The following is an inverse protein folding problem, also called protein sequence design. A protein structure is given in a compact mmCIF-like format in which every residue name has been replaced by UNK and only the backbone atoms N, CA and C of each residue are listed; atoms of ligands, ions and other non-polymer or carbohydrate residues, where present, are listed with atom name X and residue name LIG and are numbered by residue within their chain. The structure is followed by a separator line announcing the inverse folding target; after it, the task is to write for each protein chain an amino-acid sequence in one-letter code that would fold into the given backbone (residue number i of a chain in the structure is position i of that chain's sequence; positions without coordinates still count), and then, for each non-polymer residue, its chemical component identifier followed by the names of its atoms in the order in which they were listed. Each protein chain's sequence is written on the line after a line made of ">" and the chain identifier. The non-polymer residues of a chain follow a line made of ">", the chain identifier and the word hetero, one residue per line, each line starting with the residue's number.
data_IF_646081804453
#
_entry.id   IF_646081804453
#
_cell.length_a   1.000
_cell.length_b   1.000
_cell.length_c   1.000
_cell.angle_alpha   90.00
_cell.angle_beta   90.00
_cell.angle_gamma   90.00
#
_symmetry.space_group_name_H-M   'P 1'
#
loop_
_entity.id
_entity.type
_entity.pdbx_description
1 polymer ?
#
# COMPACT_ATOMS: atom_id res chain seq x y z
N UNK A 1 -11.34 16.76 -6.20
CA UNK A 1 -10.02 15.92 -5.39
C UNK A 1 -9.25 16.19 -5.94
N UNK A 2 -7.80 16.97 -5.78
CA UNK A 2 -6.95 16.90 -6.92
C UNK A 2 -6.44 15.71 -7.01
N UNK A 3 -6.36 15.17 -8.55
CA UNK A 3 -5.27 13.70 -8.51
C UNK A 3 -3.80 14.17 -8.12
N UNK A 4 -3.50 13.12 -7.53
CA UNK A 4 -2.24 13.47 -7.04
C UNK A 4 -1.23 12.40 -7.69
N UNK A 5 0.00 13.11 -8.34
CA UNK A 5 1.44 12.02 -8.60
C UNK A 5 2.11 11.11 -7.72
N UNK A 6 1.30 10.80 -6.73
CA UNK A 6 2.01 9.97 -5.70
C UNK A 6 2.07 8.91 -5.97
N UNK A 7 3.08 7.87 -5.65
CA UNK A 7 3.39 6.17 -5.22
C UNK A 7 3.09 5.51 -4.24
N UNK A 8 2.57 4.77 -3.81
CA UNK A 8 2.07 4.80 -2.51
C UNK A 8 2.38 3.04 -2.50
N UNK A 9 3.18 2.73 -1.65
CA UNK A 9 3.40 1.41 -0.93
C UNK A 9 2.53 1.42 -0.02
N UNK A 10 1.90 0.31 -0.30
CA UNK A 10 0.85 0.18 0.69
C UNK A 10 1.11 -1.18 1.80
N UNK A 11 1.88 -0.95 3.06
CA UNK A 11 2.16 -2.15 3.99
C UNK A 11 1.21 -2.65 5.25
N UNK A 12 0.22 -3.86 4.79
CA UNK A 12 -0.02 -4.49 5.79
C UNK A 12 0.04 -5.91 6.27
N UNK A 13 -0.37 -6.82 6.93
CA UNK A 13 -0.68 -7.63 7.12
C UNK A 13 -1.91 -8.48 5.57
N UNK A 14 -2.73 -7.54 5.84
CA UNK A 14 -3.82 -8.06 4.50
C UNK A 14 -4.48 -6.83 4.07
N UNK A 15 -4.98 -7.24 2.64
CA UNK A 15 -5.26 -6.29 1.84
C UNK A 15 -6.77 -5.95 1.80
N UNK A 16 -7.66 -6.67 2.55
CA UNK A 16 -9.36 -6.32 2.17
C UNK A 16 -9.87 -5.38 1.86
N UNK A 17 -9.09 -4.21 2.90
CA UNK A 17 -9.76 -2.78 2.83
C UNK A 17 -9.84 -2.10 1.35
N UNK A 18 -8.12 -2.54 0.81
CA UNK A 18 -8.18 -2.07 -0.66
C UNK A 18 -7.92 -2.69 -1.74
N UNK A 19 -8.27 -4.02 -1.44
CA UNK A 19 -8.05 -4.95 -2.92
C UNK A 19 -9.08 -4.57 -3.98
N UNK A 20 -10.03 -4.16 -3.71
CA UNK A 20 -10.54 -3.62 -4.88
C UNK A 20 -9.36 -2.17 -6.09
N UNK A 21 -8.87 -1.71 -5.03
CA UNK A 21 -7.65 -0.56 -5.71
C UNK A 21 -6.70 -1.97 -6.24
N UNK A 22 -6.45 -2.95 -5.62
CA UNK A 22 -5.18 -4.09 -6.56
C UNK A 22 -5.28 -4.65 -7.91
N UNK A 23 -7.27 -5.13 -7.48
CA UNK A 23 -7.52 -5.83 -8.89
C UNK A 23 -7.61 -5.21 -10.08
N UNK A 24 -7.00 -6.03 -10.98
CA UNK A 24 -6.99 -5.09 -12.11
C UNK A 24 -8.08 -5.17 -12.76
N UNK A 25 -9.16 -5.52 -12.46
CA UNK A 25 -10.29 -5.79 -13.26
C UNK A 25 -10.63 -4.78 -14.45
N UNK A 26 -10.33 -3.75 -14.65
CA UNK A 26 -10.46 -2.67 -15.05
C UNK A 26 -8.63 -1.98 -15.31
N UNK A 27 -7.69 -2.45 -16.70
CA UNK A 27 -6.65 -2.47 -17.23
C UNK A 27 -6.76 -0.90 -17.38
N UNK A 28 -7.86 -0.04 -17.09
CA UNK A 28 -7.53 1.62 -17.72
C UNK A 28 -8.27 2.25 -16.18
N UNK A 29 -7.66 2.34 -15.15
CA UNK A 29 -7.74 2.71 -13.75
C UNK A 29 -6.30 3.72 -13.79
N UNK A 30 -6.41 5.06 -13.38
CA UNK A 30 -5.49 5.78 -13.80
C UNK A 30 -4.23 5.35 -12.47
N UNK A 31 -4.53 4.87 -11.64
CA UNK A 31 -3.77 4.61 -10.38
C UNK A 31 -2.69 3.25 -10.32
N UNK A 32 -3.43 2.12 -11.12
CA UNK A 32 -3.35 0.82 -11.13
C UNK A 32 -1.24 0.44 -10.86
N UNK A 33 -0.55 1.44 -11.63
CA UNK A 33 0.87 0.91 -11.22
C UNK A 33 1.33 2.01 -10.10
N UNK A 34 0.30 2.84 -9.72
CA UNK A 34 0.60 3.90 -8.38
C UNK A 34 0.89 3.35 -7.11
N UNK A 35 0.16 2.40 -6.70
CA UNK A 35 -0.16 1.45 -5.87
C UNK A 35 0.67 0.22 -5.58
N UNK A 36 1.37 -0.09 -4.60
CA UNK A 36 1.61 -1.61 -4.57
C UNK A 36 1.52 -2.33 -3.00
N UNK A 37 1.19 -3.11 -3.40
CA UNK A 37 0.85 -3.79 -2.18
C UNK A 37 2.16 -4.76 -1.48
N UNK A 38 2.40 -4.46 -0.13
CA UNK A 38 3.36 -5.47 0.55
C UNK A 38 2.33 -6.19 1.87
N UNK A 39 2.89 -7.20 1.67
CA UNK A 39 1.88 -7.98 2.50
C UNK A 39 3.15 -8.32 4.02
N UNK A 40 3.37 -7.39 5.09
CA UNK A 40 4.24 -7.55 6.07
C UNK A 40 3.90 -7.54 7.14
N UNK A 41 4.26 -7.51 7.86
CA UNK A 41 4.29 -7.54 9.44
C UNK A 41 5.19 -6.92 10.51
N UNK A 42 5.21 -5.98 10.55
CA UNK A 42 5.87 -4.82 11.02
C UNK A 42 6.38 -5.01 12.19
N UNK A 43 6.14 -6.32 12.68
CA UNK A 43 6.73 -6.23 14.44
C UNK A 43 8.28 -7.08 14.38
N UNK A 44 7.44 -8.11 12.70
CA UNK A 44 9.63 -8.94 12.87
C UNK A 44 9.99 -8.79 11.22
N UNK A 45 9.94 -7.96 10.38
CA UNK A 45 10.26 -7.97 9.34
C UNK A 45 11.30 -7.15 8.49
N UNK A 46 11.88 -7.71 8.51
CA UNK A 46 13.50 -7.09 8.08
C UNK A 46 13.37 -5.82 6.91
N UNK A 47 12.92 -6.79 6.55
CA UNK A 47 12.27 -5.93 4.56
C UNK A 47 11.68 -4.46 4.28
N UNK A 48 10.96 -4.29 5.82
CA UNK A 48 10.36 -2.91 5.63
C UNK A 48 11.22 -2.01 5.95
N UNK A 49 12.37 -2.15 6.57
CA UNK A 49 13.33 -0.92 6.87
C UNK A 49 14.13 -0.18 5.43
N UNK A 50 14.17 -1.30 4.49
CA UNK A 50 14.70 -1.30 2.73
C UNK A 50 13.21 -0.31 2.17
N UNK A 51 12.20 -0.57 2.38
CA UNK A 51 10.66 0.00 1.99
C UNK A 51 10.89 1.50 2.30
N UNK A 52 10.81 2.24 3.78
CA UNK A 52 10.96 3.27 4.35
C UNK A 52 12.27 4.27 3.72
N UNK A 53 13.48 3.16 3.78
CA UNK A 53 14.19 3.89 2.92
C UNK A 53 14.43 4.35 1.70
N UNK A 54 13.19 3.39 0.89
CA UNK A 54 12.62 3.93 -0.44
C UNK A 54 11.33 4.76 -0.85
N UNK A 55 10.65 5.06 0.61
CA UNK A 55 9.35 6.28 0.48
C UNK A 55 10.23 7.41 0.79
N UNK A 56 9.23 8.34 0.44
CA UNK A 56 9.93 9.73 0.72
C UNK A 56 8.90 10.58 1.85
N UNK A 57 7.81 9.55 1.73
CA UNK A 57 7.18 9.76 3.03
C UNK A 57 6.65 8.84 3.84
N UNK A 58 6.36 8.68 5.58
CA UNK A 58 5.95 7.50 6.03
C UNK A 58 4.74 7.82 6.56
N UNK A 59 3.33 7.11 6.64
CA UNK A 59 2.19 7.30 7.06
C UNK A 59 1.80 6.27 7.96
N UNK A 60 1.19 5.92 9.10
CA UNK A 60 1.23 5.19 9.98
C UNK A 60 -0.41 5.12 10.26
N UNK A 61 -0.97 4.05 9.81
CA UNK A 61 -2.46 4.24 10.08
C UNK A 61 -3.04 2.30 9.92
N UNK A 62 -4.41 2.35 10.68
CA UNK A 62 -4.48 0.71 10.51
C UNK A 62 -5.45 0.78 8.96
N UNK A 63 -5.13 -0.42 8.52
CA UNK A 63 -6.07 -0.84 7.28
C UNK A 63 -6.29 -2.40 8.06
N UNK A 64 -6.22 -2.74 8.68
CA UNK A 64 -6.45 -4.08 8.87
C UNK A 64 -7.33 -3.67 11.18
N UNK A 65 -8.55 -3.93 10.78
CA UNK A 65 -9.41 -3.95 12.20
C UNK A 65 -9.38 -5.32 12.53
N UNK A 66 -8.97 -5.56 13.50
CA UNK A 66 -9.31 -7.11 14.09
C UNK A 66 -10.61 -7.07 14.36
N UNK A 67 -11.55 -7.89 14.19
CA UNK A 67 -13.12 -8.19 14.55
C UNK A 67 -12.74 -9.40 15.82
#
# INVERSE_FOLDING_TARGET
>A
MAETPHKVLAVDICSNKIKHLLEPAEASVPWADRIQFHRINVKNDSTLEGLIKMADLEVFGSLCHET
#
